data_IF_932849415956
#
_entry.id   IF_932849415956
#
_cell.length_a   1.000
_cell.length_b   1.000
_cell.length_c   1.000
_cell.angle_alpha   90.00
_cell.angle_beta   90.00
_cell.angle_gamma   90.00
#
_symmetry.space_group_name_H-M   'P 1'
#
loop_
_entity.id
_entity.type
_entity.pdbx_description
1 polymer ?
#
# COMPACT_ATOMS: atom_id res chain seq x y z
N UNK A 1 35.56 -17.86 -3.58
CA UNK A 1 34.77 -18.64 -2.48
C UNK A 1 35.36 -19.61 -1.08
N UNK A 2 36.63 -20.09 -1.45
CA UNK A 2 37.66 -21.04 -0.83
C UNK A 2 38.45 -19.70 0.10
N UNK A 3 39.18 -19.15 -1.06
CA UNK A 3 39.78 -18.25 0.17
C UNK A 3 39.88 -16.84 0.55
N UNK A 4 37.96 -16.80 0.78
CA UNK A 4 37.54 -15.61 1.94
C UNK A 4 37.23 -16.61 3.08
N UNK A 5 36.82 -17.72 3.09
CA UNK A 5 36.71 -18.89 4.44
C UNK A 5 38.43 -18.61 4.98
N UNK A 6 39.68 -18.69 4.46
CA UNK A 6 40.72 -18.93 5.15
C UNK A 6 41.26 -17.52 5.49
N UNK A 7 40.52 -16.17 5.11
CA UNK A 7 41.19 -15.09 5.61
C UNK A 7 39.97 -14.62 6.93
N UNK A 8 38.72 -15.23 7.13
CA UNK A 8 38.06 -14.73 8.21
C UNK A 8 38.73 -15.76 9.31
N UNK A 9 38.76 -16.90 9.51
CA UNK A 9 39.35 -18.03 10.54
C UNK A 9 40.66 -17.45 11.06
N UNK A 10 41.09 -16.36 10.42
CA UNK A 10 42.52 -16.10 10.77
C UNK A 10 42.50 -14.60 11.78
N UNK A 11 41.20 -13.93 11.77
CA UNK A 11 41.30 -13.46 12.26
C UNK A 11 40.79 -13.17 13.85
N UNK A 12 39.94 -14.38 14.24
CA UNK A 12 39.13 -14.82 15.12
C UNK A 12 40.28 -14.79 16.48
N UNK A 13 41.64 -14.80 16.39
CA UNK A 13 42.33 -15.39 17.12
C UNK A 13 43.04 -14.18 18.29
N UNK A 14 42.76 -13.24 17.72
CA UNK A 14 43.32 -12.08 18.51
C UNK A 14 42.65 -10.94 19.05
N UNK A 15 41.69 -11.55 19.93
CA UNK A 15 40.79 -10.59 20.69
C UNK A 15 40.24 -11.50 21.84
N UNK A 16 41.44 -11.67 22.97
CA UNK A 16 40.87 -11.70 24.83
C UNK A 16 40.52 -10.70 25.38
N UNK A 17 39.89 -10.26 25.74
CA UNK A 17 39.65 -9.69 26.58
C UNK A 17 39.67 -9.54 27.96
N UNK A 18 39.98 -9.25 29.46
CA UNK A 18 39.93 -9.66 30.66
C UNK A 18 39.00 -8.96 31.17
N UNK A 19 38.47 -9.70 31.72
CA UNK A 19 36.96 -9.48 32.39
C UNK A 19 36.77 -7.85 33.41
N UNK A 20 36.40 -7.09 33.83
CA UNK A 20 36.05 -5.93 34.49
C UNK A 20 35.56 -6.15 35.69
N UNK A 21 36.46 -5.21 36.79
CA UNK A 21 36.25 -5.38 38.30
C UNK A 21 34.88 -5.47 38.87
N UNK A 22 34.77 -5.81 39.92
CA UNK A 22 33.02 -5.58 40.66
C UNK A 22 33.32 -4.97 41.25
N UNK A 23 32.93 -3.23 41.25
CA UNK A 23 32.20 -2.19 42.38
C UNK A 23 31.07 -2.71 43.47
N UNK A 24 31.30 -2.98 44.40
CA UNK A 24 30.11 -3.15 45.23
C UNK A 24 29.79 -1.50 45.93
N UNK A 25 28.48 -1.14 45.48
CA UNK A 25 28.10 -0.37 46.21
C UNK A 25 26.95 -0.30 46.92
N UNK A 26 26.60 -0.45 47.63
CA UNK A 26 25.83 -0.52 49.11
C UNK A 26 25.17 0.57 49.80
N UNK A 27 24.34 0.47 50.18
CA UNK A 27 23.23 2.34 50.55
C UNK A 27 22.16 2.45 49.63
N UNK A 28 21.02 2.72 50.95
CA UNK A 28 20.36 2.94 51.92
C UNK A 28 19.22 3.30 52.23
N UNK A 29 18.07 2.77 52.62
CA UNK A 29 16.78 3.14 52.46
C UNK A 29 16.55 4.80 53.22
N UNK A 30 15.75 4.74 52.38
CA UNK A 30 14.87 5.98 53.48
C UNK A 30 13.60 6.41 52.70
N UNK A 31 12.81 6.34 53.10
CA UNK A 31 11.39 6.99 52.65
C UNK A 31 10.35 7.77 54.09
N UNK A 32 9.72 8.05 54.63
CA UNK A 32 9.12 9.62 53.42
C UNK A 32 8.68 10.59 55.08
N UNK A 33 8.72 12.02 54.41
CA UNK A 33 7.79 12.74 54.66
C UNK A 33 7.51 13.67 53.71
N UNK A 34 6.28 14.03 54.07
CA UNK A 34 5.09 14.35 54.28
C UNK A 34 4.60 16.17 53.89
N UNK A 35 3.96 16.67 53.38
CA UNK A 35 3.06 17.97 53.65
C UNK A 35 4.05 18.90 53.06
N UNK A 36 3.72 20.36 52.31
CA UNK A 36 3.22 21.46 52.42
C UNK A 36 2.86 22.15 51.36
N UNK A 37 1.39 22.55 51.84
CA UNK A 37 0.74 23.31 50.71
C UNK A 37 1.14 24.98 50.53
N UNK A 38 0.17 25.51 49.68
CA UNK A 38 0.18 26.88 50.19
C UNK A 38 0.68 27.48 48.07
N UNK A 39 -0.21 28.13 47.85
CA UNK A 39 -0.45 29.77 46.96
C UNK A 39 -0.41 29.23 45.28
N UNK A 40 -1.38 29.61 44.91
CA UNK A 40 -1.66 30.71 44.39
C UNK A 40 -0.85 31.77 43.39
N UNK A 41 -0.67 31.43 42.38
CA UNK A 41 -0.30 32.63 41.47
C UNK A 41 -1.92 33.07 40.32
N UNK A 42 -2.74 34.45 40.24
CA UNK A 42 -2.79 35.23 39.79
C UNK A 42 -1.93 35.90 38.99
N UNK A 43 -2.80 36.35 37.79
CA UNK A 43 -2.93 37.72 37.17
C UNK A 43 -1.61 37.83 35.82
N UNK A 44 -2.29 39.01 35.08
CA UNK A 44 -1.75 40.05 34.12
C UNK A 44 -1.33 38.83 32.97
N UNK A 45 -1.79 39.29 31.38
CA UNK A 45 -2.59 40.37 31.08
C UNK A 45 -2.47 40.91 29.51
N UNK A 46 -3.28 41.04 28.98
CA UNK A 46 -3.82 41.76 27.79
C UNK A 46 -2.72 41.46 26.59
N UNK A 47 -3.13 41.29 25.81
CA UNK A 47 -2.96 41.69 24.04
C UNK A 47 -4.53 41.67 23.31
N UNK A 48 -5.08 42.78 22.73
CA UNK A 48 -6.04 42.65 21.94
C UNK A 48 -5.87 43.66 20.61
N UNK A 49 -5.83 42.98 19.56
CA UNK A 49 -6.20 43.44 18.23
C UNK A 49 -6.92 43.26 17.35
N UNK A 50 -7.78 43.78 17.11
CA UNK A 50 -8.68 44.38 16.32
C UNK A 50 -8.48 43.86 14.75
N UNK A 51 -9.41 43.26 14.32
CA UNK A 51 -9.41 43.31 12.35
C UNK A 51 -11.06 42.88 12.51
N UNK A 52 -11.20 43.80 11.50
CA UNK A 52 -11.98 44.65 11.47
C UNK A 52 -13.36 43.51 10.58
N UNK A 53 -14.31 43.76 10.84
CA UNK A 53 -15.97 43.47 10.71
C UNK A 53 -16.10 43.85 9.04
N UNK A 54 -16.48 43.24 8.12
CA UNK A 54 -16.98 43.61 6.94
C UNK A 54 -18.28 42.36 6.22
N UNK A 55 -19.26 43.26 7.37
CA UNK A 55 -20.41 42.65 6.56
C UNK A 55 -20.59 42.82 5.44
N UNK A 56 -20.63 41.81 4.49
CA UNK A 56 -21.35 42.33 2.89
C UNK A 56 -23.01 41.71 3.46
N UNK A 57 -23.97 42.57 3.17
CA UNK A 57 -25.37 42.30 3.11
C UNK A 57 -25.76 42.46 1.65
N UNK A 58 -26.03 41.28 1.33
CA UNK A 58 -26.95 40.66 -0.09
C UNK A 58 -28.49 40.83 -0.17
N UNK A 59 -28.77 42.18 0.44
CA UNK A 59 -30.28 42.39 -0.11
C UNK A 59 -31.22 41.04 -0.67
N UNK A 60 -31.77 40.85 0.16
CA UNK A 60 -33.38 39.54 -0.36
C UNK A 60 -34.27 40.76 -1.08
N UNK A 61 -34.84 41.10 -2.22
CA UNK A 61 -35.79 40.85 -2.82
C UNK A 61 -36.61 40.28 -3.07
N UNK A 62 -37.67 39.99 -2.03
CA UNK A 62 -39.43 39.31 -1.88
C UNK A 62 -39.61 40.12 -2.66
N UNK A 63 -40.68 39.41 -4.37
CA UNK A 63 -41.33 39.72 -5.14
C UNK A 63 -42.37 38.56 -5.12
N UNK A 64 -43.52 38.83 -4.67
CA UNK A 64 -44.69 38.19 -4.66
C UNK A 64 -45.57 38.38 -5.72
N UNK A 65 -46.16 37.99 -6.65
CA UNK A 65 -47.39 38.42 -6.96
C UNK A 65 -47.93 36.90 -7.89
N UNK A 66 -49.08 36.45 -7.26
CA UNK A 66 -49.95 35.85 -7.77
C UNK A 66 -50.75 36.63 -9.13
N UNK A 67 -51.05 35.16 -9.92
CA UNK A 67 -51.83 35.31 -10.94
C UNK A 67 -52.16 34.11 -10.98
N UNK A 68 -53.57 33.24 -10.78
CA UNK A 68 -54.31 32.25 -11.20
C UNK A 68 -55.08 32.87 -12.86
N UNK A 69 -54.72 31.89 -13.49
CA UNK A 69 -55.52 31.64 -14.53
C UNK A 69 -56.30 30.17 -14.93
N UNK A 70 -57.12 29.84 -14.78
CA UNK A 70 -57.65 28.51 -14.88
C UNK A 70 -58.02 28.52 -16.37
N UNK A 71 -57.16 27.32 -17.06
CA UNK A 71 -57.83 27.06 -18.42
C UNK A 71 -58.09 25.40 -18.33
N UNK A 72 -59.01 25.39 -18.81
CA UNK A 72 -60.10 24.03 -18.56
C UNK A 72 -59.28 22.87 -19.75
N UNK A 73 -59.23 21.73 -19.34
CA UNK A 73 -59.39 20.68 -19.87
C UNK A 73 -58.79 20.29 -21.60
N UNK A 74 -57.99 19.37 -21.77
CA UNK A 74 -58.08 18.82 -22.83
C UNK A 74 -57.45 17.23 -22.32
N UNK A 75 -59.02 16.27 -22.51
CA UNK A 75 -58.15 14.95 -22.02
C UNK A 75 -56.86 14.29 -22.55
N UNK A 76 -55.83 13.72 -21.60
CA UNK A 76 -55.10 12.96 -21.60
C UNK A 76 -55.39 11.82 -22.31
N UNK A 77 -55.01 11.18 -23.55
CA UNK A 77 -55.24 10.07 -23.91
C UNK A 77 -54.19 9.23 -23.31
N UNK A 78 -54.96 8.02 -22.69
CA UNK A 78 -54.60 6.99 -22.26
C UNK A 78 -53.55 6.32 -23.05
N UNK A 79 -52.66 6.05 -22.93
CA UNK A 79 -51.88 4.26 -23.59
C UNK A 79 -50.75 4.30 -24.77
N UNK A 80 -49.90 5.10 -23.98
CA UNK A 80 -48.26 4.09 -24.14
C UNK A 80 -47.42 4.52 -23.18
N UNK A 81 -46.96 3.53 -22.67
CA UNK A 81 -46.44 2.76 -21.68
C UNK A 81 -44.97 2.78 -21.94
N UNK A 82 -44.51 4.03 -22.40
CA UNK A 82 -43.09 3.43 -22.63
C UNK A 82 -42.40 3.67 -21.20
N UNK A 83 -42.37 2.87 -20.37
CA UNK A 83 -41.20 2.88 -19.08
C UNK A 83 -40.32 4.01 -19.75
N UNK A 84 -40.19 4.94 -18.82
CA UNK A 84 -38.97 6.03 -18.50
C UNK A 84 -37.85 4.69 -18.05
N UNK A 85 -36.81 4.53 -19.21
CA UNK A 85 -35.80 3.88 -18.20
C UNK A 85 -34.74 4.81 -18.07
N UNK A 86 -34.19 4.88 -16.30
CA UNK A 86 -33.73 5.73 -15.52
C UNK A 86 -32.50 5.96 -16.73
N UNK A 87 -32.22 7.72 -17.11
CA UNK A 87 -31.32 7.97 -17.79
C UNK A 87 -30.55 7.59 -16.53
N UNK A 88 -29.31 7.41 -17.49
CA UNK A 88 -27.89 6.81 -16.97
C UNK A 88 -27.34 7.90 -17.62
N UNK A 89 -25.89 8.39 -16.39
CA UNK A 89 -25.61 9.61 -16.32
C UNK A 89 -23.53 8.68 -16.74
N UNK A 90 -23.15 8.69 -17.52
CA UNK A 90 -21.26 8.55 -17.79
C UNK A 90 -20.77 9.33 -17.74
N UNK A 91 -20.05 9.55 -16.30
CA UNK A 91 -19.12 10.26 -15.61
C UNK A 91 -17.57 9.41 -16.22
N UNK A 92 -16.63 10.63 -16.49
CA UNK A 92 -15.50 9.85 -16.35
C UNK A 92 -14.61 11.16 -14.90
N UNK A 93 -14.18 9.94 -14.38
CA UNK A 93 -13.71 10.62 -12.85
C UNK A 93 -11.81 10.30 -13.15
N UNK A 94 -11.45 11.54 -12.75
CA UNK A 94 -9.60 11.38 -13.01
C UNK A 94 -8.89 11.69 -11.69
N UNK A 95 -8.41 10.14 -11.01
CA UNK A 95 -8.06 9.99 -9.71
C UNK A 95 -6.25 10.58 -10.14
N UNK A 96 -5.93 11.23 -9.16
CA UNK A 96 -4.22 11.47 -9.20
C UNK A 96 -3.32 11.48 -7.63
N UNK A 97 -2.58 11.00 -7.90
CA UNK A 97 -1.72 11.23 -6.57
C UNK A 97 -0.26 11.55 -6.92
N UNK A 98 -0.72 12.81 -5.82
CA UNK A 98 0.15 14.02 -6.17
C UNK A 98 1.84 13.41 -5.81
N UNK A 99 2.14 12.84 -4.85
CA UNK A 99 3.37 12.37 -4.68
C UNK A 99 3.62 11.08 -5.88
N UNK A 100 3.28 10.65 -6.23
CA UNK A 100 3.97 9.50 -7.46
C UNK A 100 3.57 10.35 -9.00
N UNK A 101 2.65 11.10 -9.13
CA UNK A 101 2.71 11.85 -10.18
C UNK A 101 2.07 10.84 -11.13
N UNK A 102 1.14 9.90 -10.62
CA UNK A 102 0.65 8.70 -10.93
C UNK A 102 -0.74 9.22 -11.08
N UNK A 103 -1.51 8.66 -12.50
CA UNK A 103 -3.16 9.11 -12.64
C UNK A 103 -3.85 8.18 -13.10
N UNK A 104 -4.87 7.94 -12.89
CA UNK A 104 -5.86 7.00 -13.42
C UNK A 104 -7.49 7.53 -14.18
N UNK A 105 -7.84 7.12 -15.11
CA UNK A 105 -9.56 7.69 -15.76
C UNK A 105 -9.97 6.63 -15.40
N UNK A 106 -11.19 7.12 -14.42
CA UNK A 106 -12.78 5.68 -14.48
C UNK A 106 -13.84 6.58 -15.21
N UNK A 107 -14.30 4.99 -15.84
CA UNK A 107 -15.67 5.76 -16.16
C UNK A 107 -16.72 5.15 -15.61
N UNK A 108 -17.34 6.15 -14.57
CA UNK A 108 -18.46 5.52 -13.88
C UNK A 108 -19.94 5.55 -14.49
N UNK A 109 -20.69 4.63 -14.22
CA UNK A 109 -22.08 4.90 -14.83
C UNK A 109 -22.84 5.04 -13.60
N UNK A 110 -23.97 6.02 -13.47
CA UNK A 110 -24.76 6.55 -12.64
C UNK A 110 -26.24 6.79 -13.20
N UNK A 111 -27.26 6.60 -12.30
CA UNK A 111 -28.71 6.70 -12.12
C UNK A 111 -28.78 8.25 -12.48
N UNK A 112 -29.17 9.08 -13.18
CA UNK A 112 -29.08 10.34 -13.24
C UNK A 112 -30.17 11.54 -12.17
N UNK A 113 -31.24 10.30 -11.58
CA UNK A 113 -32.43 11.13 -10.90
C UNK A 113 -31.55 11.10 -9.08
N UNK A 114 -31.35 10.05 -8.83
CA UNK A 114 -30.48 9.61 -7.42
C UNK A 114 -28.66 10.02 -7.11
N UNK A 115 -28.06 9.88 -8.43
CA UNK A 115 -26.90 9.72 -7.49
C UNK A 115 -26.57 11.64 -7.32
N UNK A 116 -25.32 11.29 -6.27
CA UNK A 116 -24.60 12.67 -5.33
C UNK A 116 -23.27 12.19 -6.13
N UNK A 117 -22.49 13.14 -5.18
CA UNK A 117 -21.36 13.33 -5.66
C UNK A 117 -21.07 12.68 -4.73
N UNK A 118 -21.67 11.87 -3.18
CA UNK A 118 -21.16 11.13 -2.60
C UNK A 118 -20.72 10.01 -2.87
N UNK A 119 -21.84 9.77 -3.75
CA UNK A 119 -21.60 7.97 -4.40
C UNK A 119 -20.32 8.06 -5.12
N UNK A 120 -20.23 8.74 -6.09
CA UNK A 120 -19.25 8.99 -6.87
C UNK A 120 -17.83 8.66 -6.15
N UNK A 121 -17.67 9.17 -4.43
CA UNK A 121 -16.23 8.96 -3.56
C UNK A 121 -16.16 7.50 -3.27
N UNK A 122 -17.01 7.04 -3.07
CA UNK A 122 -17.95 5.95 -2.41
C UNK A 122 -17.24 4.53 -3.45
N UNK A 123 -17.55 5.07 -4.65
CA UNK A 123 -17.02 3.87 -6.19
C UNK A 123 -15.57 4.35 -5.87
N UNK A 124 -15.29 5.44 -5.00
CA UNK A 124 -13.37 5.32 -5.99
C UNK A 124 -12.67 4.18 -5.41
N UNK A 125 -12.81 3.16 -4.27
CA UNK A 125 -11.76 2.67 -3.47
C UNK A 125 -12.73 0.65 -4.06
N UNK A 126 -13.73 0.85 -4.78
CA UNK A 126 -14.22 -0.01 -5.37
C UNK A 126 -13.30 -0.49 -6.83
N UNK A 127 -13.23 0.65 -7.61
CA UNK A 127 -13.15 0.72 -9.09
C UNK A 127 -11.82 1.38 -9.33
N UNK A 128 -10.94 1.59 -8.90
CA UNK A 128 -9.48 2.02 -8.50
C UNK A 128 -8.84 0.76 -8.65
N UNK A 129 -7.89 0.76 -10.32
CA UNK A 129 -6.88 -0.61 -10.28
C UNK A 129 -5.65 -0.11 -9.47
N UNK A 130 -5.68 0.91 -9.29
CA UNK A 130 -3.55 1.44 -8.39
C UNK A 130 -4.32 1.33 -7.38
N UNK A 131 -3.44 0.18 -6.58
CA UNK A 131 -4.10 0.34 -5.28
C UNK A 131 -3.41 1.75 -4.09
N UNK A 132 -2.30 2.36 -4.55
CA UNK A 132 -2.34 3.62 -4.08
C UNK A 132 -3.46 4.77 -4.06
N UNK A 133 -4.19 4.58 -5.65
CA UNK A 133 -5.44 5.31 -5.75
C UNK A 133 -6.39 5.00 -4.45
N UNK A 134 -6.96 3.72 -4.43
CA UNK A 134 -7.65 3.02 -3.62
C UNK A 134 -7.44 3.05 -2.08
N UNK A 135 -6.70 2.93 -1.57
CA UNK A 135 -6.54 3.78 -0.58
C UNK A 135 -6.36 5.40 -0.18
N UNK A 136 -6.10 5.96 -1.43
CA UNK A 136 -6.22 7.38 -0.71
C UNK A 136 -7.31 7.63 -0.18
N UNK A 137 -7.66 8.57 0.73
CA UNK A 137 -8.64 9.57 0.78
C UNK A 137 -8.94 10.63 0.08
N UNK A 138 -9.89 10.67 -0.23
CA UNK A 138 -10.48 11.46 -1.22
C UNK A 138 -11.56 12.31 -0.64
N UNK A 139 -12.00 13.75 -0.40
CA UNK A 139 -12.27 14.82 0.46
C UNK A 139 -13.34 15.13 -0.67
N UNK A 140 -13.36 15.09 -1.52
CA UNK A 140 -14.64 15.65 -2.37
C UNK A 140 -14.49 15.57 -3.79
N UNK A 141 -15.10 16.39 -4.80
CA UNK A 141 -14.59 16.36 -6.11
C UNK A 141 -14.49 17.59 -6.70
N UNK A 142 -14.31 18.01 -7.65
CA UNK A 142 -13.92 19.59 -8.64
C UNK A 142 -14.31 19.36 -9.97
N UNK A 143 -14.85 20.29 -10.72
CA UNK A 143 -14.58 20.21 -12.17
C UNK A 143 -13.30 20.65 -12.31
N UNK A 144 -12.67 20.54 -13.94
CA UNK A 144 -11.83 21.38 -14.76
C UNK A 144 -11.63 22.84 -14.54
N UNK A 145 -12.25 23.16 -13.79
CA UNK A 145 -12.35 25.35 -13.41
C UNK A 145 -11.15 25.05 -11.66
N UNK A 146 -11.89 23.70 -10.77
CA UNK A 146 -11.21 23.94 -9.46
C UNK A 146 -12.37 24.09 -9.39
N UNK A 147 -13.66 24.22 -9.57
CA UNK A 147 -14.33 24.70 -8.10
C UNK A 147 -15.34 23.08 -7.98
N UNK A 148 -15.33 23.37 -6.19
CA UNK A 148 -15.38 22.21 -5.55
C UNK A 148 -16.92 22.07 -5.66
N UNK A 149 -17.74 20.46 -5.43
CA UNK A 149 -18.80 20.41 -5.20
C UNK A 149 -19.03 20.02 -4.23
N UNK A 150 -20.25 20.21 -3.88
CA UNK A 150 -21.03 19.32 -2.39
C UNK A 150 -21.36 18.16 -2.65
N UNK A 151 -20.83 17.05 -1.49
CA UNK A 151 -21.35 15.58 -1.43
C UNK A 151 -22.54 15.42 -1.66
N UNK A 152 -23.78 16.29 -1.26
CA UNK A 152 -25.21 16.23 -1.48
C UNK A 152 -25.95 16.83 -2.72
N UNK A 153 -24.46 16.87 -3.39
CA UNK A 153 -25.26 17.71 -4.84
C UNK A 153 -25.73 16.61 -5.91
N UNK A 154 -26.37 16.73 -6.91
CA UNK A 154 -26.31 15.38 -7.67
C UNK A 154 -25.21 16.18 -8.84
N UNK A 155 -25.48 14.68 -9.14
CA UNK A 155 -24.33 14.57 -10.12
C UNK A 155 -24.61 15.16 -11.48
N UNK A 156 -26.16 15.03 -11.88
CA UNK A 156 -26.81 16.00 -12.86
C UNK A 156 -26.47 17.21 -13.30
N UNK A 157 -26.30 18.38 -12.00
CA UNK A 157 -26.15 19.70 -12.12
C UNK A 157 -24.90 19.59 -12.34
N UNK A 158 -24.15 19.08 -12.33
CA UNK A 158 -22.29 19.21 -12.54
C UNK A 158 -22.44 18.84 -14.22
N UNK A 159 -22.24 17.63 -14.32
CA UNK A 159 -22.19 17.24 -15.82
C UNK A 159 -23.37 17.88 -16.81
N UNK A 160 -23.25 18.99 -17.58
CA UNK A 160 -23.97 19.89 -18.55
C UNK A 160 -24.27 18.59 -19.23
N UNK A 161 -24.99 18.43 -19.60
CA UNK A 161 -25.36 17.06 -20.47
C UNK A 161 -24.82 16.87 -22.02
N UNK A 162 -23.99 17.70 -22.17
CA UNK A 162 -22.73 17.56 -23.14
C UNK A 162 -21.85 15.90 -22.27
N UNK A 163 -22.02 15.29 -23.30
CA UNK A 163 -20.33 14.02 -23.13
C UNK A 163 -19.46 13.99 -23.16
N UNK A 164 -18.76 13.72 -22.06
CA UNK A 164 -17.17 13.49 -21.88
C UNK A 164 -16.89 15.09 -20.78
N UNK A 165 -17.94 14.93 -19.62
CA UNK A 165 -17.57 15.94 -18.73
C UNK A 165 -16.42 15.09 -17.73
N UNK A 166 -15.40 15.93 -17.55
CA UNK A 166 -14.57 15.47 -16.29
C UNK A 166 -14.56 15.78 -15.07
N UNK A 167 -15.14 14.89 -14.30
CA UNK A 167 -14.58 15.12 -12.80
C UNK A 167 -13.55 14.67 -12.33
N UNK A 168 -13.23 15.43 -11.56
CA UNK A 168 -11.52 15.48 -10.44
C UNK A 168 -11.53 15.12 -9.11
N UNK A 169 -11.47 13.97 -8.41
CA UNK A 169 -11.25 13.67 -7.54
C UNK A 169 -10.33 14.32 -6.72
N UNK A 170 -10.57 15.17 -5.62
CA UNK A 170 -9.64 15.85 -4.61
C UNK A 170 -8.79 14.83 -3.72
N UNK A 171 -7.74 14.86 -3.46
CA UNK A 171 -7.21 13.88 -2.66
C UNK A 171 -6.66 14.86 -1.24
N UNK A 172 -7.08 14.16 -0.23
CA UNK A 172 -7.37 14.55 1.32
C UNK A 172 -5.96 15.70 1.34
N UNK A 173 -5.90 17.02 1.96
CA UNK A 173 -4.48 17.86 1.95
C UNK A 173 -4.18 18.63 1.03
N UNK A 174 -5.29 18.47 -0.44
CA UNK A 174 -5.08 19.07 -1.70
C UNK A 174 -6.34 20.38 -1.56
N UNK A 175 -5.89 21.07 -2.59
CA UNK A 175 -7.47 22.43 -2.58
C UNK A 175 -7.94 21.81 -4.21
N UNK A 176 -8.69 21.95 -4.35
CA UNK A 176 -9.91 22.20 -5.64
C UNK A 176 -9.21 22.13 -7.04
N UNK A 177 -8.56 24.06 -6.74
CA UNK A 177 -7.99 24.46 -7.24
C UNK A 177 -6.36 24.00 -7.98
N UNK A 178 -5.80 23.77 -6.60
CA UNK A 178 -4.63 22.99 -7.13
C UNK A 178 -4.58 21.68 -7.65
N UNK A 179 -5.46 20.79 -7.34
CA UNK A 179 -6.07 19.46 -8.06
C UNK A 179 -6.34 20.05 -9.82
N UNK A 180 -7.19 21.00 -10.01
CA UNK A 180 -7.20 21.21 -11.63
C UNK A 180 -6.21 21.62 -12.17
N UNK A 181 -5.20 22.56 -11.72
CA UNK A 181 -3.82 22.76 -12.34
C UNK A 181 -3.16 21.83 -12.80
N UNK A 182 -2.77 20.70 -11.73
CA UNK A 182 -2.05 19.68 -11.76
C UNK A 182 -2.93 18.24 -13.00
N UNK A 183 -4.64 18.34 -13.00
CA UNK A 183 -5.04 17.88 -13.91
C UNK A 183 -4.85 18.50 -15.42
N UNK A 184 -4.56 19.70 -15.91
CA UNK A 184 -4.56 20.60 -16.85
C UNK A 184 -3.58 20.01 -18.27
N UNK A 185 -2.43 19.90 -17.33
CA UNK A 185 -1.46 19.01 -18.37
C UNK A 185 -1.41 17.54 -19.01
N UNK A 186 -2.94 16.87 -17.97
CA UNK A 186 -3.37 15.45 -18.64
C UNK A 186 -4.45 15.72 -19.54
N UNK A 187 -5.16 16.68 -19.23
CA UNK A 187 -6.41 16.72 -20.03
C UNK A 187 -5.97 17.84 -21.19
N UNK A 188 -5.14 18.45 -21.51
CA UNK A 188 -4.66 18.98 -22.42
C UNK A 188 -4.50 18.61 -24.14
N UNK A 189 -3.67 17.09 -23.56
CA UNK A 189 -3.13 15.60 -24.43
C UNK A 189 -4.17 15.24 -25.31
N UNK A 190 -3.75 15.82 -26.61
CA UNK A 190 -4.70 15.16 -27.66
C UNK A 190 -5.25 13.35 -27.52
N UNK A 191 -4.01 12.69 -27.27
CA UNK A 191 -4.69 11.42 -27.20
C UNK A 191 -5.81 11.55 -25.99
N UNK A 192 -5.60 11.75 -24.93
CA UNK A 192 -6.75 11.94 -23.63
C UNK A 192 -8.09 12.39 -24.19
N UNK A 193 -7.64 14.03 -24.76
CA UNK A 193 -8.94 14.61 -25.30
C UNK A 193 -9.40 13.89 -26.63
N UNK A 194 -9.02 12.83 -27.29
CA UNK A 194 -9.54 11.94 -28.08
C UNK A 194 -10.34 10.71 -27.49
N UNK A 195 -9.99 10.33 -26.39
CA UNK A 195 -10.56 9.46 -25.59
C UNK A 195 -11.21 10.05 -24.75
N UNK A 196 -11.73 10.60 -24.63
CA UNK A 196 -13.04 11.79 -23.58
C UNK A 196 -13.92 11.96 -24.52
N UNK A 197 -13.65 11.88 -25.85
CA UNK A 197 -14.66 11.97 -27.29
C UNK A 197 -15.44 10.73 -27.77
N UNK A 198 -16.79 10.70 -27.03
CA UNK A 198 -17.46 9.16 -28.00
C UNK A 198 -17.26 9.23 -29.50
N UNK A 199 -17.32 10.83 -30.16
CA UNK A 199 -17.70 10.60 -31.63
C UNK A 199 -16.49 10.33 -32.01
N UNK A 200 -15.02 11.05 -31.01
CA UNK A 200 -13.84 10.58 -32.17
C UNK A 200 -13.86 8.90 -32.13
N UNK A 201 -13.70 8.49 -31.01
CA UNK A 201 -13.90 6.57 -30.70
C UNK A 201 -14.75 6.35 -31.95
N UNK A 202 -15.95 6.18 -32.11
CA UNK A 202 -16.75 5.92 -33.10
C UNK A 202 -16.16 5.89 -34.66
N UNK A 203 -15.60 7.11 -35.14
CA UNK A 203 -14.58 7.59 -36.28
C UNK A 203 -13.89 6.69 -36.21
N UNK A 204 -12.92 6.69 -35.46
CA UNK A 204 -11.50 5.97 -35.43
C UNK A 204 -12.00 4.21 -35.31
N UNK A 205 -12.73 3.62 -35.09
CA UNK A 205 -13.51 2.67 -34.81
C UNK A 205 -13.81 2.11 -36.47
N UNK A 206 -14.33 2.66 -37.20
CA UNK A 206 -14.67 2.67 -38.44
C UNK A 206 -13.88 2.54 -39.68
N UNK A 207 -12.66 3.85 -39.23
CA UNK A 207 -11.57 3.95 -40.23
C UNK A 207 -10.80 2.60 -40.53
N UNK A 208 -10.70 2.00 -39.35
CA UNK A 208 -9.81 0.51 -39.38
C UNK A 208 -9.86 -0.42 -40.22
N UNK A 209 -11.38 -0.97 -40.10
CA UNK A 209 -11.59 -2.14 -41.17
C UNK A 209 -11.67 -2.37 -42.96
N UNK A 210 -10.84 -1.16 -43.58
CA UNK A 210 -11.06 -0.66 -45.08
C UNK A 210 -9.61 -0.55 -45.46
N UNK A 211 -8.39 -0.72 -44.98
CA UNK A 211 -7.06 -1.33 -44.92
C UNK A 211 -6.50 -2.48 -45.27
N UNK A 212 -6.85 -3.48 -45.17
CA UNK A 212 -6.52 -4.62 -44.95
C UNK A 212 -7.07 -6.07 -45.92
N UNK A 213 -6.89 -5.40 -46.89
CA UNK A 213 -6.99 -6.63 -48.16
C UNK A 213 -6.63 -5.61 -49.46
N UNK A 214 -4.86 -5.68 -49.97
CA UNK A 214 -4.59 -5.70 -51.08
C UNK A 214 -3.25 -6.20 -51.01
N UNK A 215 -3.24 -7.82 -51.00
CA UNK A 215 -2.70 -8.72 -51.86
C UNK A 215 -1.73 -8.20 -53.10
N UNK A 216 -0.78 -8.09 -53.06
CA UNK A 216 0.07 -7.81 -54.35
C UNK A 216 0.63 -9.01 -55.12
N UNK A 217 0.22 -9.94 -55.56
CA UNK A 217 0.39 -10.83 -56.41
C UNK A 217 1.67 -10.53 -57.52
N UNK A 218 2.96 -11.11 -57.17
CA UNK A 218 4.21 -10.60 -58.78
C UNK A 218 3.35 -11.80 -59.17
N UNK A 219 3.13 -10.89 -60.34
CA UNK A 219 3.18 -11.99 -62.36
C UNK A 219 4.28 -11.53 -62.93
N UNK A 220 4.77 -12.24 -63.46
CA UNK A 220 5.53 -12.96 -65.17
C UNK A 220 6.90 -12.75 -64.87
N UNK A 221 7.56 -13.32 -65.12
CA UNK A 221 8.50 -13.95 -65.79
C UNK A 221 8.60 -13.49 -67.74
N UNK A 222 10.27 -12.89 -68.14
CA UNK A 222 10.55 -14.35 -68.71
C UNK A 222 11.94 -14.17 -69.08
N UNK A 223 12.79 -15.17 -69.57
CA UNK A 223 13.95 -15.85 -70.01
C UNK A 223 15.56 -16.45 -69.15
N UNK A 224 15.44 -17.68 -69.44
CA UNK A 224 16.83 -18.38 -70.42
C UNK A 224 18.17 -18.08 -70.10
N UNK A 225 19.14 -18.41 -69.71
CA UNK A 225 20.18 -19.17 -69.88
C UNK A 225 21.26 -19.61 -69.39
N UNK A 226 21.06 -21.08 -69.46
CA UNK A 226 22.25 -22.19 -69.81
C UNK A 226 23.36 -21.87 -69.06
N UNK A 227 23.77 -22.98 -67.90
CA UNK A 227 25.40 -23.59 -67.90
C UNK A 227 25.66 -23.17 -66.91
N UNK A 228 26.25 -23.95 -66.05
CA UNK A 228 27.27 -25.16 -65.55
C UNK A 228 27.19 -25.88 -64.15
N UNK A 229 27.10 -26.92 -64.43
CA UNK A 229 27.64 -28.12 -63.24
C UNK A 229 28.73 -27.82 -62.35
N UNK A 230 29.05 -27.73 -61.16
CA UNK A 230 29.96 -27.72 -59.97
C UNK A 230 29.26 -28.94 -59.35
N UNK A 231 30.27 -30.25 -58.93
CA UNK A 231 29.73 -31.10 -57.53
C UNK A 231 30.61 -29.93 -56.80
N UNK A 232 29.38 -30.36 -55.62
CA UNK A 232 30.30 -29.91 -54.21
C UNK A 232 29.99 -31.34 -53.50
N UNK A 233 31.33 -31.71 -52.62
CA UNK A 233 31.16 -32.91 -51.83
C UNK A 233 30.48 -32.76 -50.62
N UNK A 234 30.15 -34.16 -50.73
CA UNK A 234 29.28 -34.52 -49.37
C UNK A 234 29.62 -33.83 -48.26
N UNK A 235 27.97 -33.10 -47.71
CA UNK A 235 28.54 -32.88 -45.89
C UNK A 235 28.16 -34.33 -45.27
N UNK A 236 29.04 -34.97 -44.65
CA UNK A 236 28.97 -36.19 -43.73
C UNK A 236 29.00 -35.17 -42.53
N UNK A 237 27.91 -35.90 -42.28
CA UNK A 237 26.21 -35.93 -40.81
C UNK A 237 27.67 -36.55 -39.71
N UNK A 238 28.19 -35.65 -38.87
CA UNK A 238 28.76 -36.09 -37.97
C UNK A 238 27.72 -35.83 -36.63
N UNK A 239 27.28 -37.07 -36.66
CA UNK A 239 27.02 -36.99 -34.92
C UNK A 239 26.86 -36.53 -34.08
N UNK A 240 27.47 -35.17 -33.25
CA UNK A 240 27.95 -34.52 -32.54
C UNK A 240 27.19 -35.36 -31.13
N UNK A 241 27.80 -35.95 -30.74
CA UNK A 241 26.79 -36.26 -28.76
C UNK A 241 26.66 -35.02 -28.30
N UNK A 242 25.71 -35.07 -27.56
CA UNK A 242 25.81 -33.44 -27.20
C UNK A 242 26.69 -33.87 -25.62
N UNK A 243 27.31 -32.50 -25.56
CA UNK A 243 28.33 -32.46 -24.70
C UNK A 243 27.62 -32.15 -23.21
N UNK A 244 28.20 -32.94 -21.82
CA UNK A 244 27.46 -33.02 -20.84
C UNK A 244 27.44 -31.54 -19.71
N UNK A 245 27.84 -30.85 -20.67
CA UNK A 245 28.23 -29.17 -19.11
C UNK A 245 26.39 -28.70 -19.02
N UNK A 246 25.65 -29.02 -19.72
CA UNK A 246 24.17 -28.55 -19.28
C UNK A 246 24.13 -28.76 -17.91
N UNK A 247 24.55 -29.81 -17.30
CA UNK A 247 23.88 -29.97 -15.84
C UNK A 247 25.41 -28.85 -14.66
N UNK A 248 26.17 -28.57 -15.41
CA UNK A 248 26.90 -26.93 -14.60
C UNK A 248 26.09 -25.89 -14.50
N UNK A 249 25.56 -25.91 -16.00
CA UNK A 249 24.46 -24.56 -16.03
C UNK A 249 23.35 -24.17 -14.80
N UNK A 250 23.29 -25.64 -15.00
CA UNK A 250 21.25 -25.56 -13.70
C UNK A 250 22.09 -25.36 -12.39
N UNK A 251 23.40 -25.94 -12.04
CA UNK A 251 24.23 -25.81 -10.59
C UNK A 251 24.61 -24.24 -10.43
N UNK A 252 24.69 -23.19 -11.59
CA UNK A 252 25.11 -22.36 -11.51
C UNK A 252 24.38 -20.83 -11.18
N UNK A 253 23.29 -21.03 -11.98
CA UNK A 253 22.29 -20.44 -12.35
C UNK A 253 20.95 -20.83 -11.62
N UNK A 254 20.68 -22.08 -12.04
CA UNK A 254 18.57 -22.23 -11.50
C UNK A 254 19.00 -22.66 -9.80
N UNK A 255 19.87 -23.04 -9.39
CA UNK A 255 19.67 -23.56 -7.77
C UNK A 255 19.99 -21.69 -6.59
N UNK A 256 20.98 -20.75 -6.84
CA UNK A 256 20.39 -19.71 -6.37
C UNK A 256 19.16 -18.97 -6.36
N UNK A 257 18.25 -18.76 -8.26
CA UNK A 257 17.37 -18.01 -8.44
C UNK A 257 15.96 -19.19 -7.00
N UNK A 258 16.53 -20.26 -7.13
CA UNK A 258 15.24 -21.08 -6.63
C UNK A 258 15.28 -20.48 -4.86
N UNK A 259 16.55 -20.45 -4.59
CA UNK A 259 17.06 -19.56 -3.22
C UNK A 259 16.73 -18.81 -2.67
N UNK A 260 16.66 -17.89 -3.93
CA UNK A 260 16.16 -16.14 -3.96
C UNK A 260 14.85 -15.92 -3.84
N UNK A 261 13.91 -17.44 -4.60
CA UNK A 261 12.55 -17.42 -4.83
C UNK A 261 12.05 -17.72 -3.23
N UNK A 262 12.78 -18.90 -2.82
CA UNK A 262 12.11 -19.61 -1.48
C UNK A 262 12.19 -18.00 0.13
N UNK A 263 13.34 -17.83 -0.69
CA UNK A 263 13.93 -16.63 0.82
C UNK A 263 12.46 -15.53 0.61
N UNK A 264 12.29 -15.14 -0.77
CA UNK A 264 11.42 -14.02 -0.70
C UNK A 264 9.98 -14.34 -0.16
N UNK A 265 9.20 -15.70 -0.70
CA UNK A 265 8.32 -16.00 0.08
C UNK A 265 8.11 -15.87 1.28
N UNK A 266 9.23 -16.52 1.90
CA UNK A 266 9.66 -16.38 3.49
C UNK A 266 9.17 -15.14 3.79
N UNK A 267 10.35 -14.44 3.42
CA UNK A 267 10.34 -13.33 3.52
C UNK A 267 8.93 -12.25 3.88
N UNK A 268 7.62 -12.61 2.68
CA UNK A 268 6.72 -12.03 2.53
C UNK A 268 5.40 -12.46 3.48
N UNK A 269 5.63 -13.86 4.17
CA UNK A 269 4.88 -14.73 5.02
C UNK A 269 5.38 -13.77 5.99
N UNK A 270 6.65 -13.62 6.53
CA UNK A 270 7.06 -12.85 8.14
C UNK A 270 6.77 -11.93 7.87
N UNK A 271 6.95 -10.85 7.12
CA UNK A 271 6.53 -9.41 6.61
C UNK A 271 5.56 -8.92 6.60
N UNK A 272 4.33 -9.69 6.23
CA UNK A 272 3.24 -9.09 5.82
C UNK A 272 2.09 -8.77 7.21
N UNK A 273 2.13 -7.39 7.38
CA UNK A 273 1.24 -6.55 8.21
C UNK A 273 0.05 -7.46 8.76
N UNK A 274 -0.56 -7.44 9.82
CA UNK A 274 -2.00 -8.35 9.99
C UNK A 274 -3.04 -7.24 9.96
N UNK A 275 -3.55 -7.45 8.39
CA UNK A 275 -4.52 -6.88 8.23
C UNK A 275 -5.82 -7.16 8.73
N UNK A 276 -6.63 -6.39 8.74
CA UNK A 276 -8.06 -6.68 9.77
C UNK A 276 -8.44 -7.98 8.78
N UNK A 277 -9.18 -8.88 9.77
CA UNK A 277 -9.74 -10.31 9.19
C UNK A 277 -8.19 -11.40 9.15
N UNK A 278 -6.91 -11.20 9.49
CA UNK A 278 -5.84 -11.56 9.50
C UNK A 278 -5.84 -12.42 10.85
N UNK A 279 -5.55 -14.19 10.74
CA UNK A 279 -5.35 -14.57 12.24
C UNK A 279 -4.29 -15.09 12.66
N UNK A 280 -3.63 -14.88 13.45
CA UNK A 280 -2.54 -15.44 14.22
C UNK A 280 -2.40 -16.77 14.68
N UNK A 281 -1.94 -17.77 14.50
CA UNK A 281 -2.22 -19.17 15.04
C UNK A 281 -1.38 -19.30 15.97
N UNK A 282 -2.04 -19.70 16.86
CA UNK A 282 -1.08 -20.60 18.31
C UNK A 282 0.04 -21.25 17.75
N UNK A 283 1.45 -20.34 18.80
CA UNK A 283 2.55 -20.85 18.07
C UNK A 283 3.30 -20.07 17.37
N UNK A 284 2.63 -19.07 16.33
CA UNK A 284 2.98 -18.75 15.30
C UNK A 284 3.70 -17.05 15.85
N UNK A 285 4.86 -16.42 15.18
CA UNK A 285 5.43 -15.81 15.31
C UNK A 285 5.20 -14.86 14.19
N UNK A 286 5.58 -13.28 13.89
CA UNK A 286 5.32 -12.08 13.81
C UNK A 286 6.41 -11.08 13.86
N UNK A 287 7.30 -10.69 12.65
CA UNK A 287 8.19 -9.74 13.07
C UNK A 287 7.78 -8.25 11.87
N UNK A 288 7.94 -7.32 12.55
CA UNK A 288 7.63 -5.98 11.99
C UNK A 288 8.67 -6.16 11.05
N UNK A 289 9.76 -6.59 11.27
CA UNK A 289 10.93 -5.95 10.16
C UNK A 289 10.92 -7.10 8.90
N UNK A 290 10.60 -8.10 8.67
CA UNK A 290 10.60 -9.35 8.23
C UNK A 290 11.70 -10.08 8.28
N UNK A 291 12.14 -11.00 7.36
CA UNK A 291 13.85 -11.34 7.81
C UNK A 291 14.94 -10.67 7.81
N UNK A 292 14.96 -9.27 7.14
CA UNK A 292 15.89 -8.18 7.52
C UNK A 292 16.06 -8.41 9.75
N UNK A 293 15.08 -8.52 10.55
CA UNK A 293 14.45 -8.73 11.30
C UNK A 293 14.99 -9.45 11.88
N UNK A 294 15.04 -11.12 11.49
CA UNK A 294 15.87 -12.21 11.10
C UNK A 294 17.41 -12.30 11.07
N UNK A 295 18.16 -11.37 10.80
CA UNK A 295 19.14 -11.78 10.37
C UNK A 295 19.48 -10.68 11.50
N UNK A 296 20.80 -11.17 12.18
CA UNK A 296 21.91 -10.33 13.19
C UNK A 296 22.52 -9.34 12.57
N UNK A 297 21.83 -7.89 13.28
CA UNK A 297 22.37 -7.02 13.05
C UNK A 297 24.67 -6.64 12.44
N UNK A 298 25.14 -7.83 13.28
CA UNK A 298 26.31 -7.87 13.36
C UNK A 298 26.52 -8.66 11.64
N UNK A 299 26.14 -9.53 11.17
CA UNK A 299 25.75 -9.68 9.92
C UNK A 299 25.30 -8.60 9.00
N UNK A 300 24.41 -7.90 9.14
CA UNK A 300 23.59 -6.74 8.14
C UNK A 300 25.12 -5.61 8.01
N UNK A 301 25.89 -5.71 9.68
CA UNK A 301 26.62 -4.15 8.99
C UNK A 301 27.66 -4.74 8.35
N UNK A 302 27.92 -6.31 8.24
CA UNK A 302 29.18 -6.96 7.64
C UNK A 302 28.94 -6.75 6.34
N UNK A 303 27.73 -7.03 5.65
CA UNK A 303 27.45 -6.86 4.28
C UNK A 303 27.30 -5.50 3.96
N UNK A 304 26.68 -4.35 4.90
CA UNK A 304 27.33 -3.16 4.73
C UNK A 304 28.29 -2.60 4.29
N UNK A 305 29.33 -2.81 5.41
CA UNK A 305 31.09 -2.66 4.90
C UNK A 305 30.99 -3.16 3.87
N UNK A 306 30.77 -4.32 3.26
CA UNK A 306 31.01 -4.68 2.30
C UNK A 306 30.59 -4.04 1.46
N UNK A 307 29.56 -3.54 1.21
CA UNK A 307 28.64 -2.99 -0.20
C UNK A 307 29.37 -1.59 -0.73
N UNK A 308 29.42 -0.93 0.76
CA UNK A 308 30.09 0.67 0.85
C UNK A 308 31.38 0.45 0.62
N UNK A 309 32.38 -0.70 0.24
CA UNK A 309 33.41 -1.21 -0.11
C UNK A 309 33.77 -1.29 -1.46
N UNK A 310 32.66 -1.78 -1.99
CA UNK A 310 32.99 -1.91 -3.60
C UNK A 310 31.41 -1.60 -4.41
N UNK A 311 30.76 -0.81 -3.74
CA UNK A 311 29.82 0.02 -4.47
C UNK A 311 29.41 1.76 -3.64
N UNK A 312 30.39 2.55 -3.81
CA UNK A 312 30.16 3.80 -3.25
C UNK A 312 29.30 4.65 -3.11
N UNK A 313 28.63 4.61 -4.66
CA UNK A 313 27.45 5.50 -5.05
C UNK A 313 26.21 4.79 -5.04
N UNK A 314 26.06 3.88 -4.17
CA UNK A 314 24.89 3.37 -3.46
C UNK A 314 24.45 3.01 -2.25
N UNK A 315 24.76 3.75 -1.50
CA UNK A 315 24.65 3.60 0.33
C UNK A 315 23.04 3.99 0.49
N UNK A 316 21.87 4.41 -0.44
CA UNK A 316 20.48 4.48 -0.06
C UNK A 316 20.10 3.11 -0.10
N UNK A 317 20.30 1.95 -1.02
CA UNK A 317 19.71 1.01 -0.83
C UNK A 317 19.70 0.13 0.40
N UNK A 318 20.01 0.43 1.48
CA UNK A 318 20.09 -0.64 2.78
C UNK A 318 19.19 0.35 3.46
N UNK A 319 18.27 -0.44 3.93
CA UNK A 319 17.08 0.24 4.18
C UNK A 319 17.03 1.00 6.19
N UNK A 320 16.87 2.00 6.81
CA UNK A 320 17.46 2.13 7.87
C UNK A 320 16.85 0.97 8.42
N UNK A 321 18.09 0.72 9.68
CA UNK A 321 17.46 -0.28 10.96
C UNK A 321 16.04 -0.25 11.26
N UNK A 322 15.31 -1.54 11.00
CA UNK A 322 14.46 -1.37 11.60
C UNK A 322 13.77 -1.78 12.26
N UNK A 323 13.19 -1.55 13.83
CA UNK A 323 13.32 -1.83 15.47
C UNK A 323 12.75 -3.24 15.51
N UNK A 324 13.51 -4.25 16.09
CA UNK A 324 12.89 -5.79 15.25
C UNK A 324 11.85 -5.77 16.72
N UNK A 325 10.82 -5.26 16.69
CA UNK A 325 9.56 -5.36 17.51
C UNK A 325 9.15 -7.64 17.13
N UNK A 326 9.25 -8.32 17.76
CA UNK A 326 8.46 -9.40 17.52
C UNK A 326 6.93 -9.78 18.10
N UNK A 327 5.69 -10.19 17.71
CA UNK A 327 5.06 -10.52 18.13
C UNK A 327 5.05 -12.01 18.33
N UNK A 328 4.63 -12.47 19.68
CA UNK A 328 4.23 -13.94 19.72
C UNK A 328 2.50 -14.75 19.95
N UNK A 329 1.91 -15.61 19.26
CA UNK A 329 1.17 -15.98 19.97
C UNK A 329 0.87 -17.40 20.70
N UNK A 330 1.00 -17.40 21.78
CA UNK A 330 1.55 -18.76 22.61
C UNK A 330 0.59 -19.33 22.26
N UNK A 331 0.98 -20.89 22.93
CA UNK A 331 0.09 -21.83 22.74
C UNK A 331 -1.06 -21.64 24.11
N UNK A 332 0.07 -21.10 25.12
CA UNK A 332 -1.21 -20.70 26.11
C UNK A 332 -2.23 -19.73 26.48
N UNK A 333 -2.09 -19.36 25.07
CA UNK A 333 -3.76 -18.43 24.52
C UNK A 333 -2.70 -16.81 25.09
N UNK A 334 -1.75 -16.54 25.36
CA UNK A 334 -1.12 -15.46 25.62
C UNK A 334 -0.73 -14.91 24.45
N UNK A 335 -0.48 -13.14 23.88
CA UNK A 335 -0.26 -12.79 23.41
C UNK A 335 1.37 -11.93 24.05
N UNK A 336 2.46 -12.08 23.13
CA UNK A 336 3.64 -11.22 23.63
C UNK A 336 3.88 -10.43 22.30
N UNK A 337 4.27 -9.58 23.17
CA UNK A 337 6.01 -8.87 22.65
C UNK A 337 7.00 -8.61 22.98
N UNK A 338 7.89 -9.44 22.22
CA UNK A 338 9.33 -9.38 22.76
C UNK A 338 9.90 -7.74 22.08
N UNK A 339 10.95 -7.03 23.25
CA UNK A 339 11.67 -5.86 22.78
C UNK A 339 13.54 -6.51 22.47
N UNK A 340 13.54 -6.35 21.09
CA UNK A 340 15.12 -6.64 20.93
C UNK A 340 15.13 -7.91 20.94
N UNK A 341 16.33 -9.02 19.83
CA UNK A 341 17.01 -10.10 19.84
C UNK A 341 16.34 -10.94 19.23
N UNK A 342 17.21 -11.64 18.31
CA UNK A 342 16.78 -12.58 17.35
C UNK A 342 16.47 -14.19 18.27
N UNK A 343 15.08 -14.29 18.80
CA UNK A 343 14.86 -15.32 19.09
C UNK A 343 14.26 -16.42 17.64
N UNK A 344 15.21 -16.32 17.23
CA UNK A 344 15.31 -17.67 16.05
C UNK A 344 13.88 -19.00 16.80
N UNK A 345 12.36 -18.68 17.01
CA UNK A 345 12.33 -19.95 17.17
C UNK A 345 11.37 -21.10 16.49
N UNK A 346 13.00 -21.21 15.38
CA UNK A 346 13.26 -22.14 14.75
C UNK A 346 13.62 -23.30 16.06
N UNK A 347 12.58 -24.57 16.18
CA UNK A 347 13.00 -25.53 17.17
C UNK A 347 14.16 -25.96 16.15
N UNK A 348 15.92 -26.43 16.17
CA UNK A 348 16.62 -26.75 15.75
C UNK A 348 17.02 -28.36 16.16
N UNK A 349 16.50 -28.67 17.05
CA UNK A 349 16.63 -30.03 17.52
C UNK A 349 17.90 -29.76 18.46
N UNK A 350 18.53 -30.84 18.10
CA UNK A 350 19.82 -30.46 19.61
C UNK A 350 21.23 -29.56 19.05
N UNK A 351 20.43 -28.86 17.75
CA UNK A 351 21.74 -27.77 17.97
C UNK A 351 21.00 -26.86 18.55
N UNK A 352 19.53 -26.57 19.00
CA UNK A 352 19.28 -25.75 20.30
C UNK A 352 20.64 -25.28 21.65
N UNK A 353 20.81 -26.09 22.01
CA UNK A 353 21.99 -26.45 22.73
C UNK A 353 23.14 -25.85 22.72
N UNK A 354 23.69 -26.11 21.40
CA UNK A 354 24.48 -25.69 21.64
C UNK A 354 24.63 -24.02 20.58
N UNK A 355 23.49 -23.11 20.45
CA UNK A 355 23.29 -22.12 19.95
C UNK A 355 22.50 -21.53 21.17
N UNK A 356 21.94 -21.86 21.94
CA UNK A 356 20.99 -21.79 22.84
C UNK A 356 21.89 -20.49 24.00
N UNK A 357 22.43 -20.86 24.48
CA UNK A 357 23.45 -19.65 25.47
C UNK A 357 24.43 -18.13 24.61
N UNK A 358 24.20 -18.18 23.25
CA UNK A 358 25.03 -17.11 22.54
C UNK A 358 23.59 -15.91 22.08
N UNK A 359 23.01 -15.93 22.43
CA UNK A 359 21.61 -15.75 21.60
C UNK A 359 20.75 -15.03 22.82
N UNK A 360 20.70 -13.77 23.62
CA UNK A 360 19.94 -12.86 24.19
C UNK A 360 18.53 -13.07 23.65
N UNK A 361 17.69 -14.13 24.69
CA UNK A 361 16.29 -14.32 24.78
C UNK A 361 15.67 -12.73 24.58
N UNK A 362 14.39 -11.95 24.06
CA UNK A 362 14.32 -10.56 23.78
C UNK A 362 13.43 -10.66 25.18
N UNK A 363 13.48 -9.98 25.65
CA UNK A 363 12.64 -9.38 27.53
C UNK A 363 11.56 -9.36 26.79
N UNK A 364 10.50 -9.95 27.26
CA UNK A 364 9.22 -9.76 26.92
C UNK A 364 8.45 -8.37 27.82
N UNK A 365 8.45 -7.61 26.39
CA UNK A 365 7.74 -6.37 26.91
C UNK A 365 6.15 -6.08 27.20
N UNK A 366 5.41 -6.99 26.74
CA UNK A 366 4.19 -7.11 27.48
C UNK A 366 3.43 -8.27 27.19
N UNK A 367 2.43 -8.14 28.13
CA UNK A 367 1.64 -9.55 27.45
C UNK A 367 0.25 -9.11 27.48
N UNK A 368 -0.49 -10.01 26.98
CA UNK A 368 -2.24 -9.69 26.95
C UNK A 368 -2.74 -11.14 26.85
N UNK A 369 -3.20 -11.45 27.84
CA UNK A 369 -4.03 -13.09 27.91
C UNK A 369 -5.25 -12.52 27.08
N UNK A 370 -5.05 -13.79 26.87
CA UNK A 370 -6.57 -14.21 25.82
C UNK A 370 -7.23 -15.83 26.62
N UNK A 371 -7.97 -16.85 25.88
CA UNK A 371 -8.41 -17.19 25.41
C UNK A 371 -7.65 -18.65 25.23
N UNK A 372 -8.06 -19.70 25.49
CA UNK A 372 -7.37 -21.23 24.93
C UNK A 372 -8.74 -21.86 24.81
N UNK A 373 -8.49 -22.24 22.82
CA UNK A 373 -10.05 -22.82 22.72
C UNK A 373 -10.49 -24.16 23.26
N UNK A 374 -11.09 -24.80 23.19
CA UNK A 374 -11.91 -25.93 23.76
C UNK A 374 -11.55 -26.66 22.32
N UNK A 375 -11.31 -27.98 22.06
CA UNK A 375 -11.38 -28.79 20.58
C UNK A 375 -12.50 -29.36 20.32
N UNK A 376 -12.86 -28.51 19.28
CA UNK A 376 -14.40 -28.60 18.78
C UNK A 376 -15.50 -27.61 19.02
N UNK A 377 -14.78 -26.20 19.58
CA UNK A 377 -15.48 -25.17 19.85
C UNK A 377 -15.96 -24.39 18.80
N UNK A 378 -16.44 -24.19 17.98
CA UNK A 378 -17.00 -23.52 16.65
C UNK A 378 -17.37 -22.26 17.08
N UNK A 379 -17.41 -21.85 18.06
CA UNK A 379 -17.40 -20.31 18.65
C UNK A 379 -16.23 -19.62 18.76
N UNK A 380 -15.43 -20.36 19.39
CA UNK A 380 -13.73 -20.03 19.65
C UNK A 380 -12.96 -20.07 18.63
N UNK A 381 -12.37 -18.86 17.48
CA UNK A 381 -11.33 -18.77 16.99
C UNK A 381 -9.90 -18.89 17.60
N UNK A 382 -9.44 -20.01 17.27
CA UNK A 382 -7.99 -20.69 17.75
C UNK A 382 -6.96 -19.34 16.91
N UNK A 383 -6.41 -18.52 18.52
CA UNK A 383 -5.57 -17.69 18.01
C UNK A 383 -5.95 -16.47 17.92
N UNK A 384 -4.76 -14.94 17.57
CA UNK A 384 -5.24 -13.60 17.45
C UNK A 384 -6.15 -13.22 16.52
N UNK A 385 -7.19 -12.72 16.06
CA UNK A 385 -7.69 -11.97 14.91
C UNK A 385 -7.86 -10.84 15.55
N UNK A 386 -7.75 -10.06 14.01
CA UNK A 386 -8.03 -8.53 14.18
C UNK A 386 -9.14 -8.69 13.31
N UNK A 387 -10.78 -8.17 14.15
CA UNK A 387 -11.78 -7.74 13.82
C UNK A 387 -11.61 -6.37 12.65
N UNK A 388 -12.56 -6.17 12.33
CA UNK A 388 -12.78 -5.49 10.39
C UNK A 388 -12.73 -3.79 11.45
N UNK A 389 -13.44 -4.00 12.55
CA UNK A 389 -13.28 -2.61 13.76
C UNK A 389 -11.89 -2.66 14.11
N UNK A 390 -11.04 -2.83 14.00
CA UNK A 390 -9.79 -3.01 14.41
C UNK A 390 -9.94 -3.50 15.90
N UNK A 391 -11.18 -4.06 16.54
CA UNK A 391 -10.60 -4.99 17.92
C UNK A 391 -9.29 -6.20 17.67
N UNK A 392 -8.89 -6.33 18.69
CA UNK A 392 -8.15 -7.87 19.10
C UNK A 392 -8.89 -8.85 19.87
N UNK A 393 -9.64 -10.34 19.09
CA UNK A 393 -9.58 -10.75 19.33
C UNK A 393 -8.98 -12.26 19.27
N UNK A 394 -8.48 -12.67 20.95
CA UNK A 394 -7.72 -13.89 20.94
C UNK A 394 -8.30 -14.99 21.79
N UNK A 395 -8.27 -16.18 21.53
CA UNK A 395 -9.05 -17.04 21.41
C UNK A 395 -11.17 -17.05 21.73
N UNK A 396 -11.60 -16.07 20.83
CA UNK A 396 -12.67 -15.80 20.69
C UNK A 396 -13.25 -14.64 21.69
N UNK A 397 -12.11 -13.91 22.84
CA UNK A 397 -12.41 -13.31 23.85
C UNK A 397 -11.83 -11.70 22.89
N UNK A 398 -12.61 -10.73 23.67
CA UNK A 398 -11.80 -9.37 23.16
C UNK A 398 -10.77 -8.82 24.11
N UNK A 399 -9.35 -8.82 23.64
CA UNK A 399 -8.45 -8.77 24.11
C UNK A 399 -9.00 -7.29 25.18
N UNK A 400 -8.75 -6.80 26.58
CA UNK A 400 -8.54 -6.41 27.18
C UNK A 400 -6.78 -5.64 27.28
N UNK A 401 -6.66 -4.59 25.71
CA UNK A 401 -5.35 -4.11 26.32
C UNK A 401 -5.36 -2.92 27.26
N UNK A 402 -4.16 -3.73 28.21
CA UNK A 402 -4.35 -3.20 29.46
C UNK A 402 -4.15 -1.45 28.93
N UNK A 403 -4.44 -0.60 29.84
CA UNK A 403 -3.31 1.00 29.95
C UNK A 403 -2.62 0.80 30.93
N UNK A 404 -1.40 0.72 29.61
CA UNK A 404 0.01 0.92 29.71
C UNK A 404 -0.28 2.84 29.61
N UNK A 405 0.83 3.07 30.60
CA UNK A 405 1.00 4.01 30.38
C UNK A 405 1.98 4.80 29.12
N UNK A 406 2.75 4.29 28.81
CA UNK A 406 3.06 4.17 27.49
C UNK A 406 1.96 4.06 26.34
N UNK A 407 1.50 5.50 25.75
CA UNK A 407 0.79 5.22 24.24
C UNK A 407 1.18 3.89 23.53
N UNK A 408 -0.03 2.98 22.97
CA UNK A 408 0.93 1.94 22.22
C UNK A 408 1.25 2.07 21.28
N UNK A 409 2.72 2.47 21.13
CA UNK A 409 2.58 3.33 19.45
C UNK A 409 2.52 2.34 18.85
N UNK A 410 1.95 2.68 17.32
CA UNK A 410 1.18 2.27 16.65
C UNK A 410 1.40 0.54 16.13
N UNK A 411 0.49 0.19 16.30
CA UNK A 411 0.95 -1.70 16.65
C UNK A 411 1.06 -1.98 14.87
N UNK A 412 1.70 -2.66 15.14
CA UNK A 412 2.25 -3.46 13.72
C UNK A 412 0.64 -3.62 12.62
N UNK A 413 -0.30 -3.63 12.69
CA UNK A 413 -1.33 -3.68 12.47
C UNK A 413 -2.19 -2.45 11.38
N UNK A 414 -1.56 -1.37 12.34
CA UNK A 414 -1.93 -0.26 11.35
C UNK A 414 -1.17 0.90 10.41
N UNK A 415 0.51 0.64 10.93
CA UNK A 415 1.57 1.34 9.81
C UNK A 415 1.58 0.73 8.46
N UNK A 416 1.86 1.19 7.57
CA UNK A 416 2.05 1.00 6.14
C UNK A 416 3.51 0.85 6.63
N UNK A 417 4.57 0.57 6.77
CA UNK A 417 6.37 -0.21 6.50
C UNK A 417 6.59 1.02 5.47
N UNK A 418 6.06 1.33 4.70
CA UNK A 418 6.56 2.33 3.87
C UNK A 418 6.20 4.03 4.32
N UNK A 419 5.34 4.14 5.35
CA UNK A 419 5.23 5.62 6.41
C UNK A 419 5.75 6.00 7.65
N UNK A 420 6.79 4.03 8.05
CA UNK A 420 7.58 5.03 9.04
C UNK A 420 8.94 5.62 9.14
N UNK A 421 9.26 6.28 7.65
CA UNK A 421 10.49 6.88 7.47
C UNK A 421 10.25 8.51 7.42
N UNK A 422 9.36 8.93 7.90
CA UNK A 422 9.23 10.64 8.33
C UNK A 422 8.89 10.44 9.79
N UNK A 423 9.93 10.75 9.88
CA UNK A 423 10.56 11.44 11.53
C UNK A 423 9.15 12.76 11.78
N UNK A 424 9.06 12.65 13.14
CA UNK A 424 7.99 13.68 13.65
C UNK A 424 9.52 13.94 13.82
N UNK A 425 9.41 16.11 13.67
CA UNK A 425 9.80 17.41 14.87
C UNK A 425 8.71 18.41 14.23
#
# INVERSE_FOLDING_TARGET
MRDLVAHVLKTQSYMSVPPPAVEHLSGENQAPTDATEISAYDDSSVSATHMKNSSNENHYVASEKSSSVMTVEKNPSVGSLSGDEPATIKAVLLLMDPTSRRFELLQLEFDSSRALVADVLAQIPLSATVESMRTQRYRGVCDRKGVEMNNDAKLVGFTNRKEGEVILAIPNGMKARECAKLARPILSDPNVVAMLNPATNAAMAATKEDTSSKKKDPSAEPEAKKAKSRDLPGLSEKTEKPSSDFGTFIKIFVAPVIVALGAYIIHVAATTPLGPGATLRPGARLSRCGLPGLIPNSFLDGVRSLAEKHVPDRAGLVPESCDPAEIEMGTDGVLRKYDGGLGLGLNLGPLQDAVGNILPQGEVAWEIPGAVCPEGDEACVPGLVVGEDGSLNIGGTIAKIPTVKDELEPWPFVIDPAKAGSRWW
#
